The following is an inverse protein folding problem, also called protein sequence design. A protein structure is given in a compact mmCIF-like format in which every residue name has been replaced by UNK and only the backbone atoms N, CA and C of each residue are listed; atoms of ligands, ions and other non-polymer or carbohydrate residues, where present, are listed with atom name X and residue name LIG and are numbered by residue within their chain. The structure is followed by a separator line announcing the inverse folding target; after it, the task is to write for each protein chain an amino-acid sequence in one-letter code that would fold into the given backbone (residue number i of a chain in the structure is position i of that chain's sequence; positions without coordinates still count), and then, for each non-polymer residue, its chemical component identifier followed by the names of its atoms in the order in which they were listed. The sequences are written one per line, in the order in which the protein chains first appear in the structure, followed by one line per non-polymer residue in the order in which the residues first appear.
data_IF_085539717457
#
_entry.id   IF_085539717457
#
_cell.length_a   1.000
_cell.length_b   1.000
_cell.length_c   1.000
_cell.angle_alpha   90.00
_cell.angle_beta   90.00
_cell.angle_gamma   90.00
#
_symmetry.space_group_name_H-M   'P 1'
#
loop_
_entity.id
_entity.type
_entity.pdbx_description
1 polymer ?
#
# COMPACT_ATOMS: atom_id res chain seq x y z
N UNK A 1 17.44 12.44 -15.28
CA UNK A 1 15.81 12.64 -15.58
C UNK A 1 15.93 13.41 -14.07
N UNK A 2 15.57 14.51 -14.20
CA UNK A 2 14.93 15.08 -12.74
C UNK A 2 13.54 14.81 -12.11
N UNK A 3 13.22 14.31 -11.29
CA UNK A 3 12.03 14.16 -10.43
C UNK A 3 11.66 14.87 -9.31
N UNK A 4 10.61 15.49 -9.48
CA UNK A 4 9.99 15.96 -7.90
C UNK A 4 9.49 15.53 -7.26
N UNK A 5 9.29 15.30 -6.20
CA UNK A 5 8.44 14.28 -4.93
C UNK A 5 7.98 14.73 -4.20
N UNK A 6 6.77 15.35 -4.57
CA UNK A 6 5.53 15.90 -3.73
C UNK A 6 4.56 15.14 -2.39
N UNK A 7 5.41 15.44 -0.95
CA UNK A 7 4.72 14.62 -0.07
C UNK A 7 4.27 15.98 1.54
N UNK A 8 3.11 16.57 0.75
CA UNK A 8 2.18 17.75 1.39
C UNK A 8 1.25 17.06 1.70
N UNK A 9 0.62 17.28 3.01
CA UNK A 9 -0.42 16.98 3.83
C UNK A 9 -1.49 16.25 2.79
N UNK A 10 -2.43 15.39 2.61
CA UNK A 10 -3.50 14.49 2.11
C UNK A 10 -4.79 15.24 1.87
N UNK A 11 -4.35 17.03 0.93
CA UNK A 11 -5.60 17.63 0.90
C UNK A 11 -5.45 17.62 -1.08
N UNK A 12 -6.89 17.71 -1.74
CA UNK A 12 -7.03 17.96 -2.85
C UNK A 12 -6.86 18.94 -3.46
N UNK A 13 -7.20 20.11 -2.80
CA UNK A 13 -7.30 21.59 -3.27
C UNK A 13 -5.87 21.69 -3.05
N UNK A 14 -5.45 21.49 -2.23
CA UNK A 14 -3.51 21.86 -1.79
C UNK A 14 -3.05 21.70 -2.89
N UNK A 15 -2.82 20.28 -3.40
CA UNK A 15 -2.10 19.39 -4.27
C UNK A 15 -2.15 20.00 -5.53
N UNK A 16 -3.46 20.18 -5.79
CA UNK A 16 -4.12 21.01 -7.39
C UNK A 16 -3.37 21.83 -7.77
N UNK A 17 -3.60 22.88 -6.46
CA UNK A 17 -2.40 24.25 -6.70
C UNK A 17 -0.97 24.05 -7.09
N UNK A 18 -0.50 23.19 -5.59
CA UNK A 18 0.83 23.02 -5.81
C UNK A 18 1.07 22.33 -7.48
N UNK A 19 0.66 21.93 -8.02
CA UNK A 19 0.81 20.69 -9.01
C UNK A 19 1.23 21.71 -10.07
N UNK A 20 -0.13 22.15 -10.34
CA UNK A 20 -0.19 23.84 -11.07
C UNK A 20 1.00 24.72 -11.04
N UNK A 21 1.11 25.12 -10.00
CA UNK A 21 2.66 25.97 -9.99
C UNK A 21 3.94 24.97 -10.42
N UNK A 22 3.80 23.73 -9.80
CA UNK A 22 5.20 23.18 -10.45
C UNK A 22 5.01 22.94 -11.70
N UNK A 23 4.42 22.35 -12.47
CA UNK A 23 4.08 22.49 -13.68
C UNK A 23 4.44 23.25 -14.76
N UNK A 24 3.92 24.88 -14.09
CA UNK A 24 4.57 26.09 -14.48
C UNK A 24 5.63 26.75 -14.06
N UNK A 25 6.40 26.06 -12.85
CA UNK A 25 7.77 26.48 -12.85
C UNK A 25 8.85 25.65 -13.24
N UNK A 26 9.03 24.09 -13.28
CA UNK A 26 9.62 23.27 -13.82
C UNK A 26 10.31 23.10 -15.46
N UNK A 27 11.47 22.70 -15.23
CA UNK A 27 11.72 22.21 -16.76
C UNK A 27 10.76 21.41 -17.02
N UNK A 28 10.47 21.72 -18.84
CA UNK A 28 9.57 20.37 -19.42
C UNK A 28 9.82 19.35 -19.02
N UNK A 29 11.55 18.38 -19.12
CA UNK A 29 11.38 17.76 -18.98
C UNK A 29 11.28 16.84 -17.60
N UNK A 30 11.19 17.56 -16.78
CA UNK A 30 11.35 17.06 -14.92
C UNK A 30 9.43 16.20 -14.85
N UNK A 31 9.77 15.21 -14.32
CA UNK A 31 8.95 14.43 -13.99
C UNK A 31 8.25 15.31 -12.52
N UNK A 32 6.72 15.67 -12.42
CA UNK A 32 5.92 15.39 -11.49
C UNK A 32 5.53 14.71 -11.26
N UNK A 33 5.92 14.06 -9.69
CA UNK A 33 5.09 12.88 -8.77
C UNK A 33 4.41 13.47 -7.21
N UNK A 34 3.90 12.87 -7.09
CA UNK A 34 2.80 13.25 -5.70
C UNK A 34 3.29 11.68 -4.64
N UNK A 35 3.97 11.98 -3.57
CA UNK A 35 3.71 10.74 -2.56
C UNK A 35 2.10 10.34 -1.75
N UNK A 36 1.19 10.48 -2.63
CA UNK A 36 -0.24 10.65 -1.89
C UNK A 36 -0.38 9.12 -1.71
N UNK A 37 -1.37 8.93 -0.95
CA UNK A 37 -1.42 7.33 -0.24
C UNK A 37 -2.92 6.36 -0.89
N UNK A 38 -3.46 8.11 -1.61
CA UNK A 38 -4.75 7.17 -2.04
C UNK A 38 -5.85 8.46 -3.14
N UNK A 39 -5.12 9.54 -2.90
CA UNK A 39 -5.80 10.71 -3.89
C UNK A 39 -5.60 10.35 -5.13
N UNK A 40 -6.64 10.67 -6.27
CA UNK A 40 -6.22 10.36 -7.50
C UNK A 40 -5.50 11.17 -8.17
N UNK A 41 -4.24 10.87 -8.56
CA UNK A 41 -3.31 11.76 -9.68
C UNK A 41 -4.09 12.09 -10.57
N UNK A 42 -4.87 11.70 -11.21
CA UNK A 42 -5.66 12.39 -12.73
C UNK A 42 -6.19 13.44 -12.32
N UNK A 43 -6.72 13.33 -10.65
CA UNK A 43 -7.98 14.94 -9.65
C UNK A 43 -6.50 15.42 -9.83
N UNK A 44 -5.59 15.22 -8.94
CA UNK A 44 -4.10 16.10 -8.36
C UNK A 44 -3.53 16.80 -9.84
N UNK A 45 -3.70 16.46 -11.12
CA UNK A 45 -3.32 16.47 -12.46
C UNK A 45 -4.00 17.55 -13.04
N UNK A 46 -5.37 17.57 -12.61
CA UNK A 46 -6.29 18.09 -13.83
C UNK A 46 -6.34 19.50 -14.01
N UNK A 47 -5.33 20.27 -13.18
CA UNK A 47 -4.78 21.93 -13.36
C UNK A 47 -3.45 22.25 -14.23
N UNK A 48 -2.74 21.20 -14.14
CA UNK A 48 -1.54 21.06 -15.18
C UNK A 48 -1.80 20.86 -16.59
N UNK A 49 -1.10 21.76 -17.16
CA UNK A 49 -0.87 22.27 -18.44
C UNK A 49 -0.06 20.63 -19.51
N UNK A 50 0.83 20.27 -18.71
CA UNK A 50 1.47 18.86 -19.22
C UNK A 50 1.64 18.04 -17.87
N UNK A 51 0.12 17.52 -18.08
CA UNK A 51 -0.58 16.05 -17.41
C UNK A 51 0.45 15.00 -17.47
N UNK A 52 0.77 15.19 -18.68
CA UNK A 52 1.76 13.40 -19.14
C UNK A 52 2.78 13.09 -18.72
N UNK A 53 3.56 14.12 -17.90
CA UNK A 53 4.68 14.28 -17.07
C UNK A 53 4.83 14.08 -15.79
N UNK A 54 3.06 14.13 -15.25
CA UNK A 54 2.85 13.85 -13.23
C UNK A 54 2.32 12.23 -13.30
N UNK A 55 2.76 12.31 -12.06
CA UNK A 55 2.71 10.55 -11.55
C UNK A 55 2.13 9.89 -10.56
N UNK A 56 1.94 9.41 -9.74
CA UNK A 56 2.38 9.32 -8.07
C UNK A 56 3.57 8.60 -8.26
N UNK A 57 4.52 8.28 -6.93
CA UNK A 57 4.94 7.51 -6.32
C UNK A 57 5.11 7.12 -4.92
N UNK A 58 3.97 6.39 -4.56
CA UNK A 58 3.86 6.07 -3.86
C UNK A 58 4.79 4.91 -2.70
N UNK A 59 5.38 5.66 -1.89
CA UNK A 59 6.21 5.08 -1.30
C UNK A 59 5.52 4.48 0.56
N UNK A 60 5.99 3.12 0.90
CA UNK A 60 5.26 2.75 1.71
C UNK A 60 6.28 2.78 3.43
N UNK A 61 5.58 3.08 4.52
CA UNK A 61 6.06 3.94 5.39
C UNK A 61 6.64 2.62 6.48
N UNK A 62 7.37 2.89 6.93
CA UNK A 62 9.13 3.72 6.66
C UNK A 62 9.58 3.71 5.04
N UNK A 63 9.81 5.23 4.55
CA UNK A 63 10.39 4.78 3.12
C UNK A 63 11.54 4.67 2.79
N UNK A 64 12.30 5.30 3.94
CA UNK A 64 14.06 4.60 3.82
C UNK A 64 13.94 3.01 4.03
N UNK A 65 12.75 2.33 4.73
CA UNK A 65 13.34 0.78 5.09
C UNK A 65 12.50 0.01 3.61
N UNK A 66 11.36 0.68 3.48
CA UNK A 66 10.25 -0.69 2.55
C UNK A 66 11.00 -0.38 0.77
N UNK A 67 11.32 -1.12 0.08
CA UNK A 67 11.79 -1.21 -0.92
C UNK A 67 10.89 -1.32 -1.99
N UNK A 68 9.52 -1.40 -1.70
CA UNK A 68 8.11 -1.43 -2.54
C UNK A 68 8.03 0.40 -2.77
N UNK A 69 7.95 0.42 -4.31
CA UNK A 69 7.34 2.36 -4.69
C UNK A 69 6.22 1.62 -6.00
N UNK A 70 5.11 2.10 -5.86
CA UNK A 70 3.91 2.39 -6.62
C UNK A 70 4.23 3.48 -7.31
N UNK A 71 4.07 3.12 -8.86
CA UNK A 71 4.20 4.31 -9.69
C UNK A 71 2.68 4.30 -10.06
N UNK A 72 1.95 5.13 -10.39
CA UNK A 72 0.45 5.20 -10.41
C UNK A 72 -0.08 6.19 -11.47
N UNK A 73 -0.34 5.33 -12.37
CA UNK A 73 -0.49 6.38 -13.79
C UNK A 73 -1.83 6.81 -13.48
N UNK A 74 -1.85 8.48 -13.92
CA UNK A 74 -3.12 8.75 -14.04
C UNK A 74 -3.54 8.46 -15.97
N UNK A 75 -4.50 9.33 -16.01
CA UNK A 75 -5.34 9.27 -17.29
C UNK A 75 -4.75 9.47 -18.15
N UNK A 76 -3.97 10.68 -17.81
CA UNK A 76 -2.77 11.39 -19.31
C UNK A 76 -1.43 11.13 -19.03
N UNK A 77 -0.63 9.92 -18.07
CA UNK A 77 0.45 9.89 -17.51
C UNK A 77 0.98 9.04 -19.18
N UNK A 78 1.92 9.26 -19.66
CA UNK A 78 3.06 9.15 -20.40
C UNK A 78 3.46 7.58 -20.03
N UNK A 79 3.20 6.55 -20.31
CA UNK A 79 3.77 5.13 -20.48
C UNK A 79 5.11 5.30 -20.42
N UNK A 80 6.22 5.67 -20.98
CA UNK A 80 7.05 6.13 -21.07
C UNK A 80 7.54 6.70 -20.11
N UNK A 81 7.23 7.73 -19.28
CA UNK A 81 7.41 8.89 -17.84
C UNK A 81 7.47 7.75 -17.10
N UNK A 82 6.38 7.01 -16.96
CA UNK A 82 6.46 5.81 -15.83
C UNK A 82 7.44 4.80 -15.84
N UNK A 83 7.95 4.58 -16.94
CA UNK A 83 9.12 3.71 -17.68
C UNK A 83 10.53 3.98 -17.03
N UNK A 84 10.24 5.16 -17.33
CA UNK A 84 11.71 6.03 -17.04
C UNK A 84 12.07 6.23 -15.36
N UNK A 85 10.65 6.86 -14.63
CA UNK A 85 10.74 6.62 -12.98
C UNK A 85 11.00 4.92 -12.72
N UNK A 86 10.51 4.26 -13.32
CA UNK A 86 10.88 2.95 -12.87
C UNK A 86 12.48 2.44 -12.41
N UNK A 87 12.99 2.86 -13.65
CA UNK A 87 13.97 2.52 -14.08
C UNK A 87 15.06 3.50 -12.88
N UNK A 88 14.74 4.82 -12.52
CA UNK A 88 15.81 5.69 -11.45
C UNK A 88 15.19 4.96 -10.14
N UNK A 89 13.94 5.01 -10.02
CA UNK A 89 14.04 3.96 -8.29
C UNK A 89 14.48 2.59 -8.49
N UNK A 90 14.45 1.97 -9.45
CA UNK A 90 15.29 0.88 -9.52
C UNK A 90 16.79 0.99 -8.92
N UNK A 91 17.43 1.78 -10.13
CA UNK A 91 18.51 2.23 -9.36
C UNK A 91 19.18 2.54 -8.45
N UNK A 92 17.85 3.32 -7.89
CA UNK A 92 18.01 3.89 -6.22
C UNK A 92 17.87 2.52 -5.50
N UNK A 93 18.01 1.48 -5.82
CA UNK A 93 18.03 0.36 -5.23
C UNK A 93 15.77 0.02 -4.22
N UNK A 94 15.27 0.81 -4.72
CA UNK A 94 13.94 0.43 -4.52
C UNK A 94 13.22 -0.87 -5.61
N UNK A 95 12.38 -1.09 -5.48
CA UNK A 95 11.25 -2.19 -6.34
C UNK A 95 10.23 -1.40 -6.16
N UNK A 96 10.18 -0.62 -7.51
CA UNK A 96 9.12 0.11 -8.09
C UNK A 96 7.94 -1.14 -9.01
N UNK A 97 6.64 -0.97 -8.55
CA UNK A 97 6.04 -1.21 -9.69
C UNK A 97 4.96 -0.51 -10.09
N UNK A 98 4.49 -0.42 -11.30
CA UNK A 98 3.63 0.10 -12.34
C UNK A 98 2.19 0.09 -12.45
N UNK A 99 1.24 0.82 -11.47
CA UNK A 99 -0.04 0.81 -11.54
C UNK A 99 -0.81 1.31 -12.55
N UNK A 100 -1.19 0.57 -13.54
CA UNK A 100 -1.49 1.12 -15.12
C UNK A 100 -3.14 2.33 -14.68
N UNK A 101 -3.54 2.06 -13.95
CA UNK A 101 -5.24 2.95 -14.07
C UNK A 101 -4.97 3.17 -12.59
N UNK A 102 -5.26 4.90 -12.75
CA UNK A 102 -5.48 5.37 -11.48
C UNK A 102 -7.04 4.93 -11.09
N UNK A 103 -6.99 4.40 -9.78
CA UNK A 103 -8.21 3.88 -9.02
C UNK A 103 -7.54 4.07 -7.49
N UNK A 104 -8.89 4.55 -6.76
CA UNK A 104 -9.07 4.52 -5.05
C UNK A 104 -8.10 3.43 -4.69
N UNK A 105 -7.57 3.44 -3.65
CA UNK A 105 -6.60 2.13 -3.15
C UNK A 105 -5.40 1.73 -3.70
N UNK A 106 -5.41 2.55 -5.25
CA UNK A 106 -4.01 1.91 -5.92
C UNK A 106 -3.80 0.51 -6.40
N UNK A 107 -2.60 0.00 -6.05
CA UNK A 107 -2.17 -1.56 -6.15
C UNK A 107 -2.53 -2.53 -4.81
N UNK A 108 -1.57 -1.43 -3.77
CA UNK A 108 -1.43 -2.31 -2.66
C UNK A 108 -1.91 -2.16 -1.17
N UNK A 109 -2.66 -0.72 -1.69
CA UNK A 109 -3.88 -0.28 -0.84
C UNK A 109 -5.23 -1.19 -0.72
N UNK A 110 -5.58 -1.44 -1.90
CA UNK A 110 -6.95 -2.26 -2.37
C UNK A 110 -6.68 -3.54 -1.57
N UNK A 111 -5.52 -4.01 -1.70
CA UNK A 111 -5.40 -5.82 -1.18
C UNK A 111 -5.37 -5.51 0.75
N UNK A 112 -4.89 -4.62 0.95
CA UNK A 112 -4.65 -4.27 2.28
C UNK A 112 -5.93 -4.29 2.95
N UNK A 113 -6.88 -3.24 2.09
CA UNK A 113 -8.20 -2.71 2.90
C UNK A 113 -8.90 -3.94 2.72
N UNK A 114 -8.90 -4.74 1.61
CA UNK A 114 -9.58 -5.97 1.26
C UNK A 114 -9.33 -6.78 2.35
N UNK A 115 -8.36 -6.87 3.28
CA UNK A 115 -7.99 -7.82 4.36
C UNK A 115 -8.63 -6.83 6.01
N UNK A 116 -7.90 -5.67 5.50
CA UNK A 116 -8.34 -5.42 6.64
C UNK A 116 -9.91 -5.10 7.13
N UNK A 117 -11.27 -5.31 6.16
CA UNK A 117 -12.16 -5.16 6.38
C UNK A 117 -12.93 -6.79 6.45
N UNK A 118 -12.19 -7.74 5.96
CA UNK A 118 -12.81 -8.84 6.35
C UNK A 118 -12.26 -9.14 7.91
N UNK A 119 -11.08 -9.12 7.98
CA UNK A 119 -10.67 -9.08 9.51
C UNK A 119 -11.82 -8.21 10.42
N UNK A 120 -12.12 -6.94 10.10
CA UNK A 120 -12.75 -6.70 11.16
C UNK A 120 -14.97 -6.83 11.41
N UNK A 121 -14.82 -7.97 9.93
CA UNK A 121 -15.96 -8.87 9.93
C UNK A 121 -15.89 -9.76 11.13
N UNK A 122 -14.85 -10.48 10.84
CA UNK A 122 -14.56 -11.24 11.80
C UNK A 122 -14.64 -11.49 12.66
N UNK A 123 -13.78 -10.34 13.62
CA UNK A 123 -14.19 -10.01 14.99
C UNK A 123 -15.68 -9.26 15.38
N UNK A 124 -16.21 -8.57 14.42
CA UNK A 124 -17.31 -7.73 14.36
C UNK A 124 -18.73 -8.92 14.74
N UNK A 125 -18.76 -10.44 13.72
CA UNK A 125 -19.29 -11.22 13.98
C UNK A 125 -18.84 -12.43 15.07
N UNK A 126 -17.84 -12.36 15.98
CA UNK A 126 -17.29 -12.64 16.97
C UNK A 126 -16.84 -14.25 16.41
N UNK A 127 -16.73 -14.86 15.53
CA UNK A 127 -16.33 -15.55 14.79
C UNK A 127 -14.16 -15.81 15.32
N UNK A 128 -13.43 -15.21 15.61
CA UNK A 128 -12.48 -15.17 16.33
C UNK A 128 -11.70 -13.61 17.21
N UNK A 129 -11.37 -13.71 17.88
CA UNK A 129 -10.18 -12.78 18.64
C UNK A 129 -9.85 -12.29 17.81
N UNK A 130 -9.30 -10.59 18.06
CA UNK A 130 -8.49 -10.05 17.71
C UNK A 130 -6.97 -10.45 17.60
N UNK A 131 -6.60 -10.86 18.16
CA UNK A 131 -5.17 -11.41 18.25
C UNK A 131 -5.12 -12.75 17.73
N UNK A 132 -6.18 -14.38 17.32
CA UNK A 132 -6.29 -14.97 16.68
C UNK A 132 -6.05 -14.48 15.05
N UNK A 133 -6.86 -13.55 14.38
CA UNK A 133 -6.98 -12.89 13.56
C UNK A 133 -5.16 -12.64 12.82
N UNK A 134 -5.03 -11.53 13.59
CA UNK A 134 -3.21 -11.82 13.41
C UNK A 134 -2.70 -12.75 13.15
N UNK A 135 -2.39 -13.62 14.47
CA UNK A 135 -1.97 -14.64 14.81
C UNK A 135 -1.84 -15.77 12.81
N UNK A 136 -3.18 -15.73 12.78
CA UNK A 136 -3.22 -16.80 11.30
C UNK A 136 -2.48 -15.67 10.16
N UNK A 137 -3.44 -14.35 10.17
CA UNK A 137 -2.40 -13.48 9.32
C UNK A 137 -0.86 -13.50 9.08
N UNK A 138 -0.20 -13.62 10.53
CA UNK A 138 1.24 -14.05 10.66
C UNK A 138 2.00 -15.11 10.24
N UNK A 139 1.48 -16.02 10.88
CA UNK A 139 2.02 -17.09 10.87
C UNK A 139 1.61 -18.53 9.36
N UNK A 140 0.10 -17.98 9.46
CA UNK A 140 -0.23 -18.43 7.71
C UNK A 140 0.37 -17.78 6.27
N UNK A 141 -1.02 -17.13 5.67
CA UNK A 141 -0.51 -16.60 4.61
C UNK A 141 0.64 -15.41 4.46
N UNK A 142 0.61 -14.63 5.54
CA UNK A 142 1.41 -13.64 5.53
C UNK A 142 3.14 -14.19 5.91
N UNK A 143 3.45 -15.22 6.53
CA UNK A 143 4.57 -15.69 6.58
C UNK A 143 5.40 -15.68 5.12
N UNK A 144 4.59 -16.72 4.21
CA UNK A 144 4.71 -17.63 3.07
C UNK A 144 4.86 -16.60 1.57
N UNK A 145 3.67 -14.97 1.80
CA UNK A 145 3.78 -14.07 0.53
C UNK A 145 5.19 -13.52 0.11
N UNK A 146 6.25 -13.48 1.01
CA UNK A 146 7.62 -12.83 0.80
C UNK A 146 8.31 -14.19 -0.47
N UNK A 147 7.96 -14.91 -0.20
CA UNK A 147 8.48 -16.12 -0.75
C UNK A 147 8.12 -16.83 -2.37
N UNK A 148 6.50 -16.19 -2.13
CA UNK A 148 5.90 -16.71 -3.80
C UNK A 148 4.81 -15.64 -3.60
N UNK A 149 4.35 -15.18 -4.42
CA UNK A 149 3.24 -13.89 -4.11
C UNK A 149 1.91 -14.69 -4.46
N UNK A 150 0.85 -13.73 -4.35
CA UNK A 150 -0.43 -14.19 -4.50
C UNK A 150 -0.88 -15.13 -5.71
N UNK A 151 -0.46 -14.75 -6.75
CA UNK A 151 -0.51 -15.43 -8.46
C UNK A 151 0.16 -16.76 -8.00
N UNK A 152 1.59 -16.89 -8.04
CA UNK A 152 1.95 -18.07 -7.81
C UNK A 152 1.58 -19.31 -7.06
N UNK A 153 1.20 -18.75 -5.81
CA UNK A 153 0.75 -19.29 -4.80
C UNK A 153 -0.93 -20.07 -5.46
N UNK A 154 -1.67 -19.28 -6.40
CA UNK A 154 -2.92 -19.89 -6.69
C UNK A 154 -2.32 -20.86 -8.23
N UNK A 155 -1.26 -20.85 -8.92
CA UNK A 155 -1.01 -21.81 -9.74
C UNK A 155 -0.44 -22.86 -8.71
N UNK A 156 0.61 -23.17 -8.08
CA UNK A 156 0.87 -23.76 -7.38
C UNK A 156 -0.39 -24.87 -6.44
N UNK A 157 -1.09 -24.15 -6.25
CA UNK A 157 -2.38 -24.80 -5.75
C UNK A 157 -3.53 -25.64 -6.53
N UNK A 158 -3.14 -24.96 -7.95
CA UNK A 158 -4.09 -25.67 -8.70
C UNK A 158 -5.52 -24.40 -9.30
N UNK A 159 -5.48 -23.80 -10.32
CA UNK A 159 -7.03 -22.67 -9.95
C UNK A 159 -8.44 -23.65 -10.37
N UNK A 160 -7.92 -24.74 -10.51
CA UNK A 160 -9.58 -25.31 -10.91
C UNK A 160 -10.22 -25.57 -9.16
N UNK A 161 -9.19 -25.91 -8.04
CA UNK A 161 -9.32 -25.92 -6.83
C UNK A 161 -9.21 -24.76 -6.02
N UNK A 162 -8.61 -23.97 -6.35
CA UNK A 162 -8.95 -22.18 -6.28
C UNK A 162 -9.69 -21.62 -6.66
N UNK A 163 -10.52 -22.22 -7.67
CA UNK A 163 -11.79 -21.29 -7.90
C UNK A 163 -12.78 -22.23 -7.24
N UNK A 164 -13.19 -23.31 -7.18
CA UNK A 164 -13.99 -24.08 -5.71
C UNK A 164 -14.04 -23.10 -4.64
N UNK A 165 -12.49 -23.00 -4.18
CA UNK A 165 -12.44 -22.02 -2.58
C UNK A 165 -13.24 -21.05 -2.76
N UNK A 166 -12.74 -20.12 -3.67
CA UNK A 166 -13.25 -18.44 -3.85
C UNK A 166 -14.61 -18.77 -4.26
N UNK A 167 -15.47 -19.22 -4.93
CA UNK A 167 -16.28 -19.04 -4.81
C UNK A 167 -17.61 -19.69 -4.01
N UNK A 168 -17.00 -20.66 -2.91
CA UNK A 168 -17.52 -21.04 -1.94
C UNK A 168 -17.51 -20.13 -0.42
N UNK A 169 -16.11 -19.80 -0.48
CA UNK A 169 -15.74 -18.40 0.35
C UNK A 169 -16.55 -17.08 0.42
N UNK A 170 -16.36 -16.80 -0.89
CA UNK A 170 -17.25 -15.35 -1.26
C UNK A 170 -18.65 -15.28 -1.16
N UNK A 171 -19.20 -16.45 -0.85
CA UNK A 171 -20.76 -15.93 -0.24
C UNK A 171 -20.78 -15.82 1.11
N UNK A 172 -19.93 -15.55 2.21
CA UNK A 172 -19.87 -15.02 3.16
C UNK A 172 -18.97 -14.20 3.55
N UNK A 173 -18.18 -13.81 2.40
CA UNK A 173 -16.91 -12.32 2.89
C UNK A 173 -17.90 -11.27 2.89
N UNK A 174 -17.46 -10.54 3.77
CA UNK A 174 -17.98 -9.30 4.14
C UNK A 174 -17.81 -8.12 2.73
N UNK A 175 -18.81 -7.77 2.06
CA UNK A 175 -19.11 -7.58 0.38
C UNK A 175 -19.76 -6.34 0.15
N UNK A 176 -20.10 -5.53 1.52
CA UNK A 176 -20.44 -3.95 1.20
C UNK A 176 -19.39 -2.96 1.02
N UNK A 177 -20.05 -1.68 0.18
CA UNK A 177 -19.22 -0.91 -0.19
C UNK A 177 -18.94 -0.08 0.99
N UNK A 178 -18.61 -0.27 2.40
CA UNK A 178 -18.19 0.35 3.52
C UNK A 178 -17.57 -0.30 4.43
N UNK A 179 -17.15 0.25 5.71
CA UNK A 179 -16.73 -1.01 6.64
C UNK A 179 -17.16 -1.69 7.72
N UNK A 180 -16.80 -2.50 8.44
CA UNK A 180 -18.04 -3.20 9.09
C UNK A 180 -18.20 -2.33 10.20
N UNK A 181 -19.40 -2.30 10.57
CA UNK A 181 -19.82 -1.90 11.86
C UNK A 181 -19.40 -1.73 13.15
N UNK A 182 -18.34 -3.11 13.54
CA UNK A 182 -17.72 -3.05 14.30
C UNK A 182 -16.44 -2.07 14.39
N UNK A 183 -15.58 -1.61 13.08
CA UNK A 183 -15.03 -0.60 12.76
C UNK A 183 -15.63 0.35 13.01
N UNK A 184 -16.47 1.12 12.59
CA UNK A 184 -17.30 1.99 12.51
C UNK A 184 -17.46 2.72 13.98
N UNK A 185 -18.22 1.50 15.06
CA UNK A 185 -18.15 1.77 16.65
C UNK A 185 -16.80 1.92 17.26
N UNK A 186 -15.62 1.53 17.27
CA UNK A 186 -14.56 1.72 17.34
C UNK A 186 -14.35 3.04 17.48
N UNK A 187 -14.47 3.64 16.26
CA UNK A 187 -13.69 4.93 15.71
C UNK A 187 -14.96 6.17 16.68
N UNK A 188 -16.19 5.54 16.76
CA UNK A 188 -17.22 6.35 17.31
C UNK A 188 -16.86 6.11 18.93
N UNK A 189 -16.85 5.69 18.98
CA UNK A 189 -16.34 5.35 20.77
C UNK A 189 -14.64 6.24 21.56
N UNK A 190 -14.20 7.24 20.34
CA UNK A 190 -12.67 7.31 20.70
C UNK A 190 -11.57 6.22 20.38
N UNK A 191 -11.69 4.97 20.46
CA UNK A 191 -11.11 3.84 20.53
C UNK A 191 -9.96 4.00 19.05
N UNK A 192 -9.09 4.78 19.37
CA UNK A 192 -8.57 5.21 17.72
C UNK A 192 -7.20 4.53 17.87
N UNK A 193 -6.88 3.55 18.38
CA UNK A 193 -5.27 2.83 18.58
C UNK A 193 -4.53 3.38 19.38
N UNK A 194 -3.25 3.30 19.48
CA UNK A 194 -2.21 3.26 20.36
C UNK A 194 -2.10 5.42 20.73
N UNK A 195 -2.54 5.99 19.81
CA UNK A 195 -3.06 7.59 20.00
C UNK A 195 -4.18 7.68 21.19
N UNK A 196 -4.84 6.68 21.19
CA UNK A 196 -5.81 7.11 22.50
C UNK A 196 -5.77 6.34 23.54
N UNK A 197 -4.66 5.51 23.67
CA UNK A 197 -4.34 4.26 24.58
C UNK A 197 -5.49 2.78 24.38
N UNK A 198 -6.01 3.27 23.42
CA UNK A 198 -7.38 2.09 23.51
C UNK A 198 -7.84 1.61 21.39
N UNK A 199 -7.62 0.73 20.91
CA UNK A 199 -8.36 0.61 19.31
C UNK A 199 -8.70 -1.32 19.57
N UNK A 200 -8.42 -1.79 18.57
CA UNK A 200 -8.31 -3.12 18.35
C UNK A 200 -7.67 -3.70 19.75
N UNK A 201 -6.46 -3.39 20.04
CA UNK A 201 -6.32 -3.62 21.38
C UNK A 201 -5.96 -2.75 22.54
N UNK A 202 -6.04 -2.79 23.64
CA UNK A 202 -5.69 -2.10 24.56
C UNK A 202 -3.78 -1.64 24.77
N UNK A 203 -3.51 -0.64 24.34
CA UNK A 203 -2.35 0.10 24.86
C UNK A 203 -1.53 0.31 25.61
N UNK A 204 -2.59 0.19 26.73
CA UNK A 204 -2.17 0.59 28.21
C UNK A 204 -1.14 -0.81 28.35
N UNK A 205 -1.20 -1.75 27.44
CA UNK A 205 -0.40 -2.92 28.00
C UNK A 205 0.66 -3.52 26.68
N UNK A 206 0.49 -2.58 25.45
CA UNK A 206 1.61 -2.70 24.79
C UNK A 206 2.39 -1.05 24.43
N UNK A 207 3.23 -1.08 24.03
CA UNK A 207 4.57 -0.23 23.47
C UNK A 207 4.08 -0.34 22.19
N UNK A 208 3.96 0.35 21.37
CA UNK A 208 3.91 1.16 19.86
C UNK A 208 5.25 0.99 19.60
N UNK A 209 6.01 1.60 20.18
CA UNK A 209 7.41 1.97 19.64
C UNK A 209 8.29 0.01 19.43
N UNK A 210 7.76 -0.48 20.76
CA UNK A 210 8.36 -2.01 20.10
C UNK A 210 7.75 -2.64 19.86
N UNK A 211 6.51 -2.63 19.17
CA UNK A 211 5.90 -3.20 17.91
C UNK A 211 6.53 -2.52 16.66
N UNK A 212 6.64 -0.94 16.27
CA UNK A 212 7.61 -0.49 15.58
C UNK A 212 8.84 -1.37 15.58
N UNK A 213 9.85 -1.21 16.66
CA UNK A 213 10.90 -2.23 16.41
C UNK A 213 11.41 -3.29 15.98
N UNK A 214 10.22 -4.18 16.64
CA UNK A 214 10.04 -5.55 16.13
C UNK A 214 9.77 -5.96 14.28
N UNK A 215 8.72 -4.90 14.01
CA UNK A 215 8.53 -4.66 12.40
C UNK A 215 9.82 -4.68 11.80
N UNK A 216 10.94 -3.37 12.22
CA UNK A 216 11.96 -2.64 11.26
C UNK A 216 12.82 -4.04 11.22
N UNK A 217 13.13 -4.36 12.73
CA UNK A 217 13.59 -5.35 12.59
C UNK A 217 13.86 -6.76 11.82
N UNK A 218 12.71 -7.36 11.53
CA UNK A 218 11.94 -8.43 10.83
C UNK A 218 12.24 -7.89 8.92
N UNK A 219 12.01 -6.40 9.31
CA UNK A 219 11.89 -6.25 7.61
C UNK A 219 13.67 -6.58 7.34
N UNK A 220 14.61 -5.66 8.36
CA UNK A 220 15.97 -5.47 8.05
C UNK A 220 16.63 -6.86 8.02
N UNK A 221 15.93 -7.63 8.47
CA UNK A 221 16.99 -9.22 8.49
C UNK A 221 16.53 -9.90 7.11
N UNK A 222 15.33 -9.94 6.79
CA UNK A 222 14.87 -10.64 5.49
C UNK A 222 15.36 -9.84 4.42
N UNK A 223 15.68 -8.46 4.18
CA UNK A 223 16.09 -7.71 3.25
C UNK A 223 17.49 -7.74 3.39
N UNK A 224 18.53 -8.19 4.47
CA UNK A 224 19.67 -8.79 4.43
C UNK A 224 20.00 -9.86 3.83
N UNK A 225 19.34 -11.17 4.82
CA UNK A 225 19.31 -12.40 3.87
C UNK A 225 19.11 -12.36 2.07
N UNK A 226 18.17 -11.27 1.76
CA UNK A 226 18.30 -11.15 0.32
C UNK A 226 19.11 -10.85 -0.04
N UNK A 227 19.87 -9.62 0.37
CA UNK A 227 21.08 -9.02 -0.10
C UNK A 227 22.03 -10.12 -0.59
N UNK A 228 22.73 -11.14 1.15
CA UNK A 228 23.55 -11.97 1.11
C UNK A 228 23.09 -13.21 -0.10
N UNK A 229 22.05 -13.35 -0.72
CA UNK A 229 21.77 -14.32 -1.67
C UNK A 229 22.19 -13.71 -2.71
N UNK A 230 21.59 -13.00 -3.45
CA UNK A 230 22.16 -12.24 -4.55
C UNK A 230 23.93 -12.16 -4.41
N UNK A 231 24.46 -11.58 -3.76
CA UNK A 231 25.72 -11.61 -3.82
C UNK A 231 26.33 -13.24 -3.99
N UNK A 232 26.04 -14.18 -3.23
CA UNK A 232 26.57 -15.57 -3.61
C UNK A 232 25.78 -16.07 -5.05
N UNK A 233 25.24 -15.41 -5.94
CA UNK A 233 24.38 -16.16 -7.02
C UNK A 233 25.62 -15.31 -8.34
N UNK A 234 25.75 -14.19 -7.84
CA UNK A 234 26.66 -13.08 -9.15
C UNK A 234 28.32 -13.33 -8.81
#
# INVERSE_FOLDING_TARGET
MDLVIESAPENMDLKQKMFAHLDAVADRSAVLASNTSGLSITAIASRCRHPERVLTTHFWNPPYLMPLVEIVQGEKTSPEVAQAVRELLAACGKVPVIVKKDRPGQLGNRLQMALVREAAYIVGEGIADVEDVDLVAKNGFGLRMPAYGIFEHQDAVGLDMGLGIVDYVAKDLYNEAKAPNFYRAKVAHGDLGAKSGKGFYDWSKKSIEEVKARRDQFVIDVLRARKRKREATA
#
